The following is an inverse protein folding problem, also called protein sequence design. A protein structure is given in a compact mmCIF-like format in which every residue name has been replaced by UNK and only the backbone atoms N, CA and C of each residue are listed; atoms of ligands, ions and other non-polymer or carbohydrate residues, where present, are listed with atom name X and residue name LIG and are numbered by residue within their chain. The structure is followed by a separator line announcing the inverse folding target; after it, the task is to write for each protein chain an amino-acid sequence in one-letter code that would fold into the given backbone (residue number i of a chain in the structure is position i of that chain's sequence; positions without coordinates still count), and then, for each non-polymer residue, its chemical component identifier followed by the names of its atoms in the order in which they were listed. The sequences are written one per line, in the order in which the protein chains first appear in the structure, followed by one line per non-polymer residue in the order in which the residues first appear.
data_IF_943585085957
#
_entry.id   IF_943585085957
#
_cell.length_a   1.000
_cell.length_b   1.000
_cell.length_c   1.000
_cell.angle_alpha   90.00
_cell.angle_beta   90.00
_cell.angle_gamma   90.00
#
_symmetry.space_group_name_H-M   'P 1'
#
loop_
_entity.id
_entity.type
_entity.pdbx_description
1 polymer ?
#
# COMPACT_ATOMS: atom_id res chain seq x y z
N UNK A 1 31.71 -20.41 46.02
CA UNK A 1 30.14 -20.39 45.67
C UNK A 1 29.93 -18.76 45.69
N UNK A 2 30.30 -18.24 44.23
CA UNK A 2 30.07 -16.84 44.27
C UNK A 2 28.42 -16.70 43.48
N UNK A 3 27.50 -16.17 44.95
CA UNK A 3 26.23 -16.52 44.81
C UNK A 3 26.25 -14.43 43.88
N UNK A 4 25.88 -14.57 42.54
CA UNK A 4 25.40 -13.72 41.60
C UNK A 4 24.09 -13.54 42.23
N UNK A 5 23.92 -12.06 42.89
CA UNK A 5 22.76 -11.91 43.42
C UNK A 5 21.92 -10.80 42.00
N UNK A 6 21.83 -11.56 41.43
CA UNK A 6 20.96 -10.67 40.48
C UNK A 6 20.06 -9.31 41.08
N UNK A 7 20.97 -8.19 40.98
CA UNK A 7 19.87 -7.34 41.19
C UNK A 7 18.64 -6.77 40.10
N UNK A 8 17.37 -7.26 40.24
CA UNK A 8 16.39 -7.41 39.62
C UNK A 8 16.20 -5.91 39.43
N UNK A 9 16.90 -4.95 38.80
CA UNK A 9 16.46 -3.55 38.58
C UNK A 9 14.88 -4.15 37.61
N UNK A 10 14.22 -4.14 38.19
CA UNK A 10 12.49 -3.93 37.82
C UNK A 10 12.53 -2.19 37.78
N UNK A 11 11.93 -2.02 36.79
CA UNK A 11 11.54 -0.23 36.58
C UNK A 11 10.31 -0.22 37.31
N UNK A 12 10.30 1.24 38.15
CA UNK A 12 8.88 1.21 38.67
C UNK A 12 7.73 1.70 38.15
N UNK A 13 7.84 1.92 37.13
CA UNK A 13 6.79 2.57 36.22
C UNK A 13 7.14 2.33 35.24
N UNK A 14 6.22 1.69 34.23
CA UNK A 14 6.38 1.30 32.83
C UNK A 14 5.32 2.28 32.33
N UNK A 15 5.93 3.26 31.16
CA UNK A 15 4.93 3.86 30.04
C UNK A 15 4.76 3.71 28.74
N UNK A 16 3.30 2.62 28.31
CA UNK A 16 3.14 1.71 27.04
C UNK A 16 2.46 2.97 26.04
N UNK A 17 3.08 3.35 24.95
CA UNK A 17 2.69 4.15 23.73
C UNK A 17 2.30 3.14 23.06
N UNK A 18 0.99 3.15 22.32
CA UNK A 18 1.09 2.43 21.33
C UNK A 18 0.74 3.49 20.24
N UNK A 19 1.00 3.31 18.72
CA UNK A 19 1.33 4.12 17.49
C UNK A 19 0.50 3.27 16.67
N UNK A 20 -0.83 3.81 16.01
CA UNK A 20 -0.97 3.10 15.30
C UNK A 20 -0.62 3.51 13.85
N UNK A 21 -0.92 4.43 13.32
CA UNK A 21 -0.41 5.19 12.47
C UNK A 21 -1.41 4.63 11.15
N UNK A 22 -2.78 4.46 11.62
CA UNK A 22 -3.45 3.34 10.38
C UNK A 22 -3.41 2.64 9.84
N UNK A 23 -2.39 1.82 10.19
CA UNK A 23 -2.38 0.41 10.48
C UNK A 23 -3.18 -0.88 10.35
N UNK A 24 -3.84 -0.55 11.35
CA UNK A 24 -5.25 -1.55 12.40
C UNK A 24 -6.61 -1.87 11.35
N UNK A 25 -6.65 -0.64 10.09
CA UNK A 25 -7.53 -0.41 9.75
C UNK A 25 -7.32 -1.58 8.29
N UNK A 26 -6.07 -2.36 8.35
CA UNK A 26 -5.83 -2.41 7.29
C UNK A 26 -5.50 -4.88 7.71
N UNK A 27 -5.75 -4.46 8.42
CA UNK A 27 -5.91 -5.84 9.62
C UNK A 27 -6.92 -6.79 8.75
N UNK A 28 -6.64 -8.17 8.88
CA UNK A 28 -8.13 -8.48 8.14
C UNK A 28 -8.14 -8.61 6.61
N UNK A 29 -7.40 -8.07 6.04
CA UNK A 29 -8.06 -7.25 4.63
C UNK A 29 -6.79 -7.20 3.83
N UNK A 30 -6.91 -7.56 2.15
CA UNK A 30 -6.13 -7.36 0.74
C UNK A 30 -4.39 -7.45 0.89
N UNK A 31 -4.12 -6.59 2.07
CA UNK A 31 -3.24 -5.89 1.96
C UNK A 31 -2.56 -6.18 3.06
N UNK A 32 -3.24 -6.84 4.44
CA UNK A 32 -2.38 -7.58 5.20
C UNK A 32 -0.86 -8.20 5.42
N UNK A 33 -0.82 -9.54 4.40
CA UNK A 33 0.82 -9.57 3.91
C UNK A 33 1.83 -7.90 3.90
N UNK A 34 1.66 -6.91 3.77
CA UNK A 34 2.43 -6.14 3.56
C UNK A 34 2.93 -5.78 4.80
N UNK A 35 2.36 -5.75 6.21
CA UNK A 35 2.65 -5.71 7.22
C UNK A 35 4.10 -6.78 7.76
N UNK A 36 4.20 -8.21 7.27
CA UNK A 36 5.13 -9.17 7.03
C UNK A 36 6.66 -8.76 6.64
N UNK A 37 6.81 -7.59 5.79
CA UNK A 37 7.72 -7.04 5.45
C UNK A 37 8.54 -7.08 6.77
N UNK A 38 9.67 -7.21 6.35
CA UNK A 38 10.75 -7.18 7.37
C UNK A 38 11.82 -6.12 6.62
N UNK A 39 11.71 -5.26 5.66
CA UNK A 39 12.60 -4.38 5.01
C UNK A 39 13.45 -4.64 4.79
N UNK A 40 14.01 -6.00 4.39
CA UNK A 40 15.49 -5.79 4.11
C UNK A 40 16.09 -5.33 2.75
N UNK A 41 14.47 -4.90 1.79
CA UNK A 41 15.52 -4.18 0.66
C UNK A 41 15.44 -4.98 -0.69
N UNK A 42 15.52 -6.82 -0.62
CA UNK A 42 15.65 -7.77 -1.90
C UNK A 42 14.55 -7.66 -2.74
N UNK A 43 13.61 -7.16 -2.37
CA UNK A 43 12.34 -6.83 -3.58
C UNK A 43 13.02 -5.47 -4.18
N UNK A 44 13.61 -4.56 -3.70
CA UNK A 44 14.10 -2.93 -4.57
C UNK A 44 15.04 -3.72 -5.60
N UNK A 45 16.17 -4.39 -5.00
CA UNK A 45 17.43 -5.19 -5.77
C UNK A 45 16.72 -6.01 -6.76
N UNK A 46 15.60 -6.53 -6.85
CA UNK A 46 15.18 -7.43 -7.65
C UNK A 46 14.47 -7.03 -8.65
N UNK A 47 14.00 -5.68 -8.35
CA UNK A 47 12.91 -5.08 -8.98
C UNK A 47 13.84 -3.98 -10.12
N UNK A 48 13.55 -4.21 -11.50
CA UNK A 48 14.06 -3.73 -13.04
C UNK A 48 13.56 -2.24 -13.10
N UNK A 49 12.23 -1.91 -12.38
CA UNK A 49 11.82 -0.67 -12.68
C UNK A 49 12.79 -0.09 -11.18
N UNK A 50 12.57 -0.06 -9.95
CA UNK A 50 13.69 0.08 -9.23
C UNK A 50 15.29 0.80 -9.76
N UNK A 51 15.82 -0.37 -10.07
CA UNK A 51 16.96 -0.67 -10.88
C UNK A 51 17.17 1.14 -11.62
N UNK A 52 16.38 1.08 -12.43
CA UNK A 52 16.28 1.94 -13.42
C UNK A 52 16.03 3.38 -13.10
N UNK A 53 14.83 3.58 -12.10
CA UNK A 53 14.12 4.96 -11.46
C UNK A 53 14.64 5.81 -10.30
N UNK A 54 15.38 4.59 -9.59
CA UNK A 54 16.20 4.85 -8.32
C UNK A 54 15.09 5.17 -7.25
N UNK A 55 15.20 5.43 -6.12
CA UNK A 55 14.42 5.43 -4.92
C UNK A 55 13.50 6.60 -4.93
N UNK A 56 14.54 7.84 -5.59
CA UNK A 56 13.78 9.45 -5.70
C UNK A 56 12.64 9.54 -6.31
N UNK A 57 12.13 8.55 -7.14
CA UNK A 57 10.81 8.76 -7.65
C UNK A 57 9.48 8.49 -7.25
N UNK A 58 9.91 7.68 -6.11
CA UNK A 58 8.86 6.90 -5.39
C UNK A 58 8.42 8.29 -4.25
N UNK A 59 8.85 9.46 -4.15
CA UNK A 59 8.84 9.96 -3.07
C UNK A 59 8.32 10.26 -1.94
N UNK A 60 8.51 9.12 -1.06
CA UNK A 60 8.18 8.44 -0.10
C UNK A 60 9.41 8.09 0.41
N UNK A 61 9.52 7.73 2.22
CA UNK A 61 9.93 6.70 3.00
C UNK A 61 10.40 5.44 2.27
N UNK A 62 9.05 4.83 1.97
CA UNK A 62 9.06 3.67 1.70
C UNK A 62 9.01 3.57 -0.15
N UNK A 63 10.56 3.37 -0.56
CA UNK A 63 10.44 3.10 -2.27
C UNK A 63 10.42 1.58 -2.54
N UNK A 64 10.81 1.40 -3.69
CA UNK A 64 10.63 -0.10 -4.43
C UNK A 64 8.76 -0.42 -4.87
N UNK A 65 8.72 -2.18 -5.06
CA UNK A 65 8.03 -2.81 -4.41
C UNK A 65 6.85 -2.52 -3.96
N UNK A 66 7.62 -3.04 -2.42
CA UNK A 66 6.81 -2.58 -1.29
C UNK A 66 6.01 -1.36 -0.79
N UNK A 67 7.00 -0.11 -1.52
CA UNK A 67 6.75 0.91 -1.11
C UNK A 67 5.41 1.24 -2.23
N UNK A 68 5.42 0.84 -3.34
CA UNK A 68 4.31 1.42 -3.99
C UNK A 68 2.76 0.49 -2.76
N UNK A 69 2.79 -0.29 -2.29
CA UNK A 69 1.91 -0.66 -1.50
C UNK A 69 1.86 -0.31 -0.24
N UNK A 70 2.75 0.24 0.49
CA UNK A 70 2.41 0.90 1.50
C UNK A 70 2.40 1.93 2.08
N UNK A 71 3.14 3.21 0.75
CA UNK A 71 2.68 4.63 0.49
C UNK A 71 0.96 4.83 0.72
N UNK A 72 0.69 4.22 -0.54
CA UNK A 72 -0.80 4.27 -0.79
C UNK A 72 -1.66 3.84 0.29
N UNK A 73 -1.53 3.01 0.98
CA UNK A 73 -2.03 2.30 2.05
C UNK A 73 -2.49 3.14 3.59
N UNK A 74 -0.89 3.57 3.69
CA UNK A 74 -1.17 4.68 5.13
C UNK A 74 -1.39 5.99 4.38
N UNK A 75 -1.03 6.33 3.05
CA UNK A 75 -1.10 7.77 3.09
C UNK A 75 -2.54 8.27 1.85
N UNK A 76 -3.50 7.43 1.71
CA UNK A 76 -4.74 7.28 0.90
C UNK A 76 -3.90 6.86 -0.66
N UNK A 77 -4.65 6.27 -1.74
CA UNK A 77 -4.57 5.94 -2.60
C UNK A 77 -4.54 7.28 -3.58
N UNK A 78 -5.61 8.42 -3.03
CA UNK A 78 -5.56 9.56 -3.88
C UNK A 78 -4.26 10.14 -4.00
N UNK A 79 -3.51 10.53 -2.99
CA UNK A 79 -2.17 10.63 -2.67
C UNK A 79 -0.61 10.62 -3.33
N UNK A 80 -0.96 8.92 -3.97
CA UNK A 80 -0.05 8.11 -4.23
C UNK A 80 -0.56 7.05 -5.30
N UNK A 81 -1.51 7.89 -6.46
CA UNK A 81 -2.01 6.98 -7.43
C UNK A 81 -0.75 6.49 -8.47
N UNK A 82 0.30 7.61 -8.87
CA UNK A 82 0.86 6.62 -9.80
C UNK A 82 1.63 5.35 -9.05
N UNK A 83 1.81 5.33 -7.95
CA UNK A 83 2.82 4.38 -7.24
C UNK A 83 2.58 2.65 -7.39
N UNK A 84 0.94 2.37 -7.53
CA UNK A 84 0.88 1.08 -7.94
C UNK A 84 0.83 0.74 -9.27
N UNK A 85 1.03 1.98 -10.00
CA UNK A 85 0.88 1.62 -11.66
C UNK A 85 2.88 1.43 -11.85
N UNK A 86 3.91 1.92 -10.77
CA UNK A 86 5.16 2.12 -10.83
C UNK A 86 5.60 0.59 -10.97
N UNK A 87 5.18 -0.57 -12.02
CA UNK A 87 5.12 -1.87 -11.21
C UNK A 87 5.17 -2.92 -12.71
N UNK A 88 6.38 -3.42 -13.30
CA UNK A 88 5.89 -4.21 -14.23
C UNK A 88 5.42 -5.37 -14.24
N UNK A 89 5.01 -5.88 -12.67
CA UNK A 89 4.46 -6.91 -12.68
C UNK A 89 5.16 -7.79 -12.67
N UNK A 90 6.07 -8.42 -13.04
CA UNK A 90 7.13 -9.52 -13.54
C UNK A 90 7.51 -10.40 -12.31
N UNK A 91 6.80 -10.48 -10.76
CA UNK A 91 6.93 -11.38 -10.16
C UNK A 91 8.49 -11.29 -9.36
N UNK A 92 9.69 -10.81 -9.77
CA UNK A 92 10.20 -11.09 -9.04
C UNK A 92 11.04 -10.38 -8.08
N UNK A 93 10.35 -9.82 -7.07
CA UNK A 93 10.14 -8.85 -5.92
C UNK A 93 9.07 -10.00 -4.95
N UNK A 94 8.42 -10.85 -5.48
CA UNK A 94 7.79 -11.86 -4.75
C UNK A 94 8.98 -13.26 -4.66
N UNK A 95 9.53 -13.62 -5.87
CA UNK A 95 10.73 -14.47 -6.07
C UNK A 95 11.84 -14.17 -5.00
N UNK A 96 12.18 -12.79 -4.79
CA UNK A 96 13.19 -12.90 -4.06
C UNK A 96 12.62 -12.44 -2.26
N UNK A 97 11.59 -12.17 -2.38
CA UNK A 97 10.64 -11.92 -0.35
C UNK A 97 11.30 -13.22 0.64
N UNK A 98 12.34 -12.79 1.18
CA UNK A 98 12.62 -13.98 2.49
C UNK A 98 11.22 -14.57 2.69
N UNK A 99 10.49 -13.65 3.23
CA UNK A 99 8.75 -13.55 3.75
C UNK A 99 7.73 -13.79 3.15
N UNK A 100 7.90 -13.91 1.78
CA UNK A 100 7.25 -14.60 0.65
C UNK A 100 5.50 -13.54 0.98
N UNK A 101 6.28 -12.19 0.72
CA UNK A 101 4.97 -11.48 0.48
C UNK A 101 4.71 -11.52 -0.72
N UNK A 102 3.25 -11.42 -1.23
CA UNK A 102 2.98 -11.33 -2.57
C UNK A 102 2.32 -10.21 -3.00
N UNK A 103 3.83 -9.40 -3.42
CA UNK A 103 3.42 -7.88 -3.76
C UNK A 103 2.95 -8.08 -5.64
N UNK A 104 2.77 -8.75 -5.88
CA UNK A 104 2.48 -8.77 -7.57
C UNK A 104 0.60 -8.76 -7.18
N UNK A 105 0.14 -9.48 -6.48
CA UNK A 105 -0.65 -9.49 -6.04
C UNK A 105 -1.64 -8.35 -5.46
N UNK A 106 -0.83 -7.95 -4.60
CA UNK A 106 -1.37 -6.83 -3.75
C UNK A 106 -1.17 -5.15 -4.82
N UNK A 107 -0.44 -4.97 -5.69
CA UNK A 107 -0.64 -4.06 -6.49
C UNK A 107 -1.10 -4.62 -7.74
N UNK A 108 -1.93 -5.63 -7.95
CA UNK A 108 -3.59 -6.02 -8.57
C UNK A 108 -4.47 -4.82 -8.30
N UNK A 109 -4.75 -5.26 -7.09
CA UNK A 109 -5.86 -5.05 -5.83
C UNK A 109 -6.05 -3.62 -6.16
N UNK A 110 -5.22 -2.76 -5.56
CA UNK A 110 -4.92 -1.62 -5.37
C UNK A 110 -5.32 -0.65 -7.02
N UNK A 111 -4.81 -1.58 -8.28
CA UNK A 111 -5.22 -1.47 -9.47
C UNK A 111 -6.24 -1.30 -9.93
N UNK A 112 -7.01 -2.33 -9.20
CA UNK A 112 -8.83 -2.30 -9.23
C UNK A 112 -9.36 -1.57 -8.40
N UNK A 113 -8.96 -1.22 -7.41
CA UNK A 113 -9.47 -0.33 -6.32
C UNK A 113 -9.34 1.03 -7.09
N UNK A 114 -8.27 1.80 -7.62
CA UNK A 114 -8.26 3.00 -8.21
C UNK A 114 -9.21 2.87 -9.44
N UNK A 115 -9.19 1.79 -10.42
CA UNK A 115 -10.26 2.10 -11.46
C UNK A 115 -11.68 2.15 -11.09
N UNK A 116 -12.04 1.17 -10.00
CA UNK A 116 -13.65 1.47 -9.85
C UNK A 116 -13.77 2.39 -8.74
N UNK A 117 -12.67 3.47 -8.26
CA UNK A 117 -12.87 4.59 -8.20
C UNK A 117 -13.15 5.82 -8.91
N UNK A 118 -12.43 5.70 -10.28
CA UNK A 118 -12.58 6.65 -10.95
C UNK A 118 -13.57 6.17 -12.17
N UNK A 119 -14.72 4.82 -11.75
CA UNK A 119 -15.64 4.81 -12.58
C UNK A 119 -16.98 5.66 -12.08
N UNK A 120 -16.42 5.46 -10.30
CA UNK A 120 -17.55 5.47 -9.65
C UNK A 120 -17.43 7.44 -9.66
N UNK A 121 -16.19 8.28 -9.84
CA UNK A 121 -16.20 9.80 -9.60
C UNK A 121 -16.49 10.33 -11.25
N UNK A 122 -16.61 9.47 -12.38
CA UNK A 122 -16.71 9.48 -13.53
C UNK A 122 -18.47 9.68 -13.60
N UNK A 123 -18.80 8.50 -12.89
CA UNK A 123 -20.88 8.35 -13.06
C UNK A 123 -20.93 9.58 -12.00
N UNK A 124 -20.59 9.85 -10.58
CA UNK A 124 -20.80 11.29 -9.98
C UNK A 124 -21.25 12.45 -10.90
N UNK A 125 -19.82 12.57 -11.48
CA UNK A 125 -20.03 13.60 -12.23
C UNK A 125 -21.04 13.65 -13.67
N UNK A 126 -21.42 12.40 -13.98
CA UNK A 126 -22.06 12.01 -15.18
C UNK A 126 -23.34 13.05 -14.62
N UNK A 127 -24.02 11.75 -13.66
CA UNK A 127 -24.93 12.61 -12.64
C UNK A 127 -25.56 13.79 -12.36
N UNK A 128 -24.66 14.49 -11.83
CA UNK A 128 -24.64 16.29 -11.83
C UNK A 128 -24.72 16.60 -12.82
N UNK A 129 -23.62 16.40 -13.66
CA UNK A 129 -24.23 17.29 -15.64
C UNK A 129 -25.64 16.95 -15.92
N UNK A 130 -26.31 15.66 -15.62
CA UNK A 130 -27.27 15.08 -15.83
C UNK A 130 -28.42 15.90 -15.58
N UNK A 131 -28.11 16.06 -14.31
CA UNK A 131 -28.95 16.95 -13.55
C UNK A 131 -29.25 18.46 -13.78
N UNK A 132 -28.30 19.02 -14.34
CA UNK A 132 -28.33 20.09 -14.66
C UNK A 132 -28.78 20.52 -15.87
N UNK A 133 -28.39 19.77 -17.25
CA UNK A 133 -29.23 19.67 -18.58
C UNK A 133 -30.06 19.48 -18.80
N UNK A 134 -31.24 18.54 -17.80
CA UNK A 134 -32.47 18.07 -18.09
C UNK A 134 -32.48 16.66 -19.03
N UNK A 135 -31.29 15.85 -19.28
CA UNK A 135 -31.55 14.89 -20.11
C UNK A 135 -31.75 13.35 -19.33
N UNK A 136 -32.89 12.55 -19.37
CA UNK A 136 -33.25 11.79 -18.55
C UNK A 136 -32.67 10.77 -19.17
N UNK A 137 -31.33 10.19 -18.28
CA UNK A 137 -30.65 9.06 -17.92
C UNK A 137 -31.47 7.54 -18.53
N UNK A 138 -32.43 7.67 -19.31
CA UNK A 138 -32.79 6.63 -19.95
C UNK A 138 -32.53 6.11 -21.38
N UNK A 139 -32.02 6.91 -21.99
CA UNK A 139 -31.29 6.85 -23.64
C UNK A 139 -30.12 6.53 -23.20
N UNK A 140 -29.27 6.22 -22.53
CA UNK A 140 -27.96 6.00 -22.20
C UNK A 140 -27.81 4.22 -21.97
N UNK A 141 -28.57 3.41 -22.79
CA UNK A 141 -28.32 2.21 -22.47
C UNK A 141 -27.37 2.00 -24.25
N UNK A 142 -26.26 1.49 -24.30
CA UNK A 142 -25.55 0.72 -25.21
C UNK A 142 -24.94 1.59 -25.85
N UNK A 143 -23.13 1.74 -25.66
CA UNK A 143 -22.01 1.30 -26.43
C UNK A 143 -20.66 0.90 -25.51
#
# INVERSE_FOLDING_TARGET
SLSMTMFEISPQEIHLVIIDGGRTQHLGGPFQEAFHCIRCGACQNACPVFQTVGGHVYNSVYGGPIGSILTPMLNGIENSNELPMASSLCGACMDACPVMVDIPRMLLEMRKKRVKRRENSLKMKLLFFGRFSGVRLSQLKLL
#
